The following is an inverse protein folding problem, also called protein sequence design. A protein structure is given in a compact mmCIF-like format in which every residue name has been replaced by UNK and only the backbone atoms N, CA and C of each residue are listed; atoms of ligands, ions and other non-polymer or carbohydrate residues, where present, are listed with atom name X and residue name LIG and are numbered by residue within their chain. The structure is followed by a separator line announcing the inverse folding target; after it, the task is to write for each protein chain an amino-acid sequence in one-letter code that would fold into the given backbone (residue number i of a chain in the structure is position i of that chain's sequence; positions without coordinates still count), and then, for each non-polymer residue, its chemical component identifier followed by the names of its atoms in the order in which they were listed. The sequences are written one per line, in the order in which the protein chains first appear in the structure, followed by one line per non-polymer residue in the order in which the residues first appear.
data_IF_607919815798
#
_entry.id   IF_607919815798
#
_cell.length_a   1.000
_cell.length_b   1.000
_cell.length_c   1.000
_cell.angle_alpha   90.00
_cell.angle_beta   90.00
_cell.angle_gamma   90.00
#
_symmetry.space_group_name_H-M   'P 1'
#
loop_
_entity.id
_entity.type
_entity.pdbx_description
1 polymer ?
#
# COMPACT_ATOMS: atom_id res chain seq x y z
N UNK A 1 3.84 -7.09 11.14
CA UNK A 1 3.18 -6.06 10.41
C UNK A 1 3.23 -5.11 10.90
N UNK A 2 3.57 -3.75 11.13
CA UNK A 2 3.33 -2.27 12.13
C UNK A 2 2.31 -1.62 10.95
N UNK A 3 1.48 -1.26 12.09
CA UNK A 3 0.11 -0.21 11.43
C UNK A 3 0.89 0.77 12.09
N UNK A 4 0.65 1.71 11.47
CA UNK A 4 0.30 3.42 11.66
C UNK A 4 -0.92 3.71 11.67
N UNK A 5 -1.33 3.99 12.83
CA UNK A 5 -2.65 4.42 12.89
C UNK A 5 -3.09 5.97 12.34
N UNK A 6 -4.22 5.45 11.72
CA UNK A 6 -4.63 7.06 11.11
C UNK A 6 -4.22 8.82 11.78
N UNK A 7 -3.65 9.15 11.91
CA UNK A 7 -3.91 10.79 12.51
C UNK A 7 -5.41 10.96 12.59
N UNK A 8 -6.22 11.13 13.15
CA UNK A 8 -7.29 11.52 13.62
C UNK A 8 -7.23 13.14 13.26
N UNK A 9 -6.54 13.67 12.06
CA UNK A 9 -6.40 15.28 11.75
C UNK A 9 -7.74 15.00 10.66
N UNK A 10 -8.32 16.23 10.98
CA UNK A 10 -9.41 16.43 9.72
C UNK A 10 -9.40 16.29 8.20
N UNK A 11 -10.05 16.24 7.47
CA UNK A 11 -9.57 16.47 5.98
C UNK A 11 -9.06 17.57 5.80
N UNK A 12 -8.27 18.08 4.75
CA UNK A 12 -7.79 18.81 4.33
C UNK A 12 -9.18 19.99 3.98
N UNK A 13 -9.46 21.11 4.12
CA UNK A 13 -9.84 22.53 4.23
C UNK A 13 -11.60 22.22 5.19
N UNK A 14 -11.15 21.30 6.21
CA UNK A 14 -12.00 20.91 7.41
C UNK A 14 -11.17 21.58 8.09
N UNK A 15 -11.86 22.97 8.51
CA UNK A 15 -11.26 23.56 10.47
C UNK A 15 -9.69 23.86 10.53
N UNK A 16 -9.93 24.35 11.75
CA UNK A 16 -8.33 25.71 11.56
C UNK A 16 -7.21 24.67 11.06
N UNK A 17 -7.42 23.78 10.02
CA UNK A 17 -6.11 23.23 9.68
C UNK A 17 -5.22 22.40 10.51
N UNK A 18 -3.95 21.54 9.78
CA UNK A 18 -2.95 21.10 10.61
C UNK A 18 -3.01 19.53 10.19
N UNK A 19 -1.68 19.22 10.10
CA UNK A 19 -1.37 17.27 10.15
C UNK A 19 -0.43 17.03 11.16
N UNK A 20 -0.25 15.89 11.25
CA UNK A 20 -0.08 15.55 12.05
C UNK A 20 1.72 14.97 11.38
N UNK A 21 2.89 14.52 11.57
CA UNK A 21 3.62 14.48 11.27
C UNK A 21 4.08 12.82 11.82
N UNK A 22 4.46 11.47 11.38
CA UNK A 22 4.86 10.37 12.09
C UNK A 22 6.16 10.48 11.07
N UNK A 23 7.30 9.30 11.70
CA UNK A 23 8.10 9.17 11.66
C UNK A 23 8.61 7.61 11.65
N UNK A 24 8.91 7.52 10.48
CA UNK A 24 8.91 5.77 10.68
C UNK A 24 10.76 5.02 10.21
N UNK A 25 11.68 5.09 11.13
CA UNK A 25 12.78 4.41 10.62
C UNK A 25 12.47 3.09 9.83
N UNK A 26 12.76 2.85 8.49
CA UNK A 26 12.76 1.70 7.39
C UNK A 26 13.95 1.71 7.26
N UNK A 27 14.31 -0.18 7.38
CA UNK A 27 15.50 -0.85 7.33
C UNK A 27 15.11 -1.49 5.82
N UNK A 28 16.70 -1.72 5.19
CA UNK A 28 16.14 -2.10 3.34
C UNK A 28 15.79 -3.49 3.90
N UNK A 29 14.71 -4.08 2.95
CA UNK A 29 13.90 -4.81 3.07
C UNK A 29 12.92 -4.93 3.32
N UNK A 30 12.42 -3.47 4.04
CA UNK A 30 11.12 -2.99 4.50
C UNK A 30 10.08 -3.20 3.77
N UNK A 31 9.24 -3.47 3.62
CA UNK A 31 8.02 -2.33 2.53
C UNK A 31 6.86 -1.89 3.54
N UNK A 32 6.64 -0.90 2.86
CA UNK A 32 5.27 0.55 3.42
C UNK A 32 4.24 0.06 2.26
N UNK A 33 3.19 -0.61 2.88
CA UNK A 33 1.66 -0.13 1.71
C UNK A 33 1.20 0.83 2.28
N UNK A 34 0.92 1.81 1.30
CA UNK A 34 -0.11 3.15 1.58
C UNK A 34 -1.15 2.62 0.85
N UNK A 35 -2.89 2.90 1.27
CA UNK A 35 -4.24 2.99 1.05
C UNK A 35 -5.04 3.90 1.14
N UNK A 36 -5.76 3.99 0.08
CA UNK A 36 -6.91 4.96 0.53
C UNK A 36 -8.24 3.95 1.17
N UNK A 37 -8.55 5.18 1.50
CA UNK A 37 -10.16 4.03 2.66
C UNK A 37 -10.92 3.14 1.70
N UNK A 38 -11.08 3.25 0.81
CA UNK A 38 -11.84 2.54 -0.41
C UNK A 38 -11.21 1.01 -0.11
N UNK A 39 -9.96 0.82 0.06
CA UNK A 39 -9.80 -0.76 -0.07
C UNK A 39 -10.45 -1.08 1.88
N UNK A 40 -10.48 -0.98 2.35
CA UNK A 40 -11.41 -1.20 3.63
C UNK A 40 -12.77 -1.02 3.68
N UNK A 41 -13.57 -1.65 2.66
CA UNK A 41 -15.04 -2.27 2.37
C UNK A 41 -15.00 -3.19 2.94
N UNK A 42 -16.00 -3.50 3.87
CA UNK A 42 -17.04 -4.50 4.20
C UNK A 42 -16.97 -5.82 3.49
N UNK A 43 -17.00 -5.46 2.26
CA UNK A 43 -16.77 -6.94 1.42
C UNK A 43 -15.11 -7.47 1.43
N UNK A 44 -14.21 -6.53 1.35
CA UNK A 44 -13.02 -6.95 1.63
C UNK A 44 -12.72 -6.99 3.00
N UNK A 45 -13.43 -7.04 4.13
CA UNK A 45 -12.52 -6.98 5.33
C UNK A 45 -12.21 -8.40 5.80
N UNK A 46 -12.95 -9.43 4.67
CA UNK A 46 -12.78 -11.34 4.98
C UNK A 46 -11.22 -11.07 4.05
N UNK A 47 -10.64 -10.04 3.63
CA UNK A 47 -9.54 -10.50 2.94
C UNK A 47 -8.25 -10.72 3.93
N UNK A 48 -7.80 -12.07 3.84
CA UNK A 48 -6.26 -11.46 4.98
C UNK A 48 -5.31 -10.51 3.98
N UNK A 49 -5.13 -9.54 4.07
CA UNK A 49 -4.14 -8.86 4.05
C UNK A 49 -2.59 -8.78 4.23
N UNK A 50 -2.92 -9.26 5.73
CA UNK A 50 -1.25 -9.38 6.44
C UNK A 50 -0.90 -10.96 6.03
N UNK A 51 -2.14 -11.83 5.77
CA UNK A 51 -1.25 -12.98 5.33
C UNK A 51 -0.78 -13.26 3.73
N UNK A 52 -1.25 -12.44 3.05
CA UNK A 52 -1.24 -12.41 1.14
C UNK A 52 -0.14 -11.31 1.16
N UNK A 53 0.66 -10.68 2.06
CA UNK A 53 1.47 -9.79 2.12
C UNK A 53 3.09 -11.02 2.33
N UNK A 54 2.45 -11.69 3.09
CA UNK A 54 3.34 -11.98 3.94
C UNK A 54 4.02 -13.61 2.19
N UNK A 55 2.85 -14.12 1.82
CA UNK A 55 3.46 -14.90 0.97
C UNK A 55 3.84 -14.22 -0.03
N UNK A 56 3.51 -13.26 -0.37
CA UNK A 56 3.93 -12.43 -1.34
C UNK A 56 5.26 -11.80 -1.10
N UNK A 57 5.92 -12.26 -0.25
CA UNK A 57 7.39 -10.88 0.39
C UNK A 57 8.63 -11.45 -0.56
N UNK A 58 8.78 -12.30 -1.14
CA UNK A 58 10.04 -12.83 -2.19
C UNK A 58 9.51 -12.18 -3.23
N UNK A 59 8.33 -11.98 -3.95
CA UNK A 59 8.19 -11.23 -5.58
C UNK A 59 7.96 -9.62 -5.45
N UNK A 60 8.44 -9.29 -6.91
CA UNK A 60 8.87 -7.80 -6.77
C UNK A 60 7.43 -7.07 -7.12
N UNK A 61 7.37 -5.71 -5.98
CA UNK A 61 6.47 -5.45 -5.20
C UNK A 61 5.56 -4.69 -6.46
N UNK A 62 5.42 -4.78 -7.60
CA UNK A 62 4.73 -4.54 -8.95
C UNK A 62 3.95 -5.71 -9.27
N UNK A 63 4.11 -6.79 -8.90
CA UNK A 63 3.93 -7.90 -9.26
C UNK A 63 2.75 -8.44 -8.15
N UNK A 64 3.12 -7.48 -6.54
CA UNK A 64 2.38 -7.97 -5.35
C UNK A 64 1.27 -7.05 -5.44
N UNK A 65 1.47 -5.61 -6.05
CA UNK A 65 0.49 -4.28 -6.21
C UNK A 65 -0.75 -4.54 -6.54
N UNK A 66 -0.09 -5.32 -8.26
CA UNK A 66 -1.26 -6.02 -8.79
C UNK A 66 -2.00 -7.88 -8.43
N UNK A 67 -1.64 -7.93 -8.20
CA UNK A 67 -2.03 -9.65 -7.11
C UNK A 67 -3.12 -8.71 -6.56
N UNK A 68 -2.43 -8.18 -5.72
CA UNK A 68 -3.66 -7.75 -4.40
C UNK A 68 -4.35 -6.86 -5.19
N UNK A 69 -4.42 -6.11 -6.02
CA UNK A 69 -5.62 -5.22 -6.39
C UNK A 69 -6.87 -6.08 -7.37
N UNK A 70 -6.19 -7.45 -7.68
CA UNK A 70 -7.09 -8.44 -7.93
C UNK A 70 -7.91 -9.10 -7.18
N UNK A 71 -7.06 -9.70 -5.72
CA UNK A 71 -8.01 -10.55 -5.09
C UNK A 71 -8.60 -9.33 -4.22
N UNK A 72 -8.20 -7.84 -4.00
CA UNK A 72 -9.52 -7.57 -3.85
C UNK A 72 -10.67 -6.87 -4.48
N UNK A 73 -10.45 -6.92 -6.12
CA UNK A 73 -11.63 -6.98 -7.16
C UNK A 73 -12.42 -8.26 -7.13
N UNK A 74 -11.77 -9.52 -6.69
CA UNK A 74 -12.64 -10.43 -6.86
C UNK A 74 -13.35 -10.41 -5.30
N UNK A 75 -12.91 -10.16 -4.51
CA UNK A 75 -13.52 -10.27 -2.76
C UNK A 75 -14.64 -9.56 -2.66
N UNK A 76 -14.39 -8.22 -3.86
CA UNK A 76 -15.55 -7.38 -3.62
C UNK A 76 -16.52 -8.06 -4.92
N UNK A 77 -16.23 -8.59 -5.50
CA UNK A 77 -17.39 -9.24 -6.51
C UNK A 77 -17.46 -7.78 -7.26
N UNK A 78 -16.28 -7.55 -8.03
CA UNK A 78 -16.03 -6.54 -9.11
C UNK A 78 -16.93 -4.99 -8.46
N UNK A 79 -17.63 -5.21 -7.64
CA UNK A 79 -18.06 -3.85 -7.22
C UNK A 79 -17.43 -3.12 -6.03
N UNK A 80 -16.79 -1.87 -6.21
CA UNK A 80 -15.83 -0.72 -5.21
C UNK A 80 -17.14 0.38 -5.03
N UNK A 81 -17.36 0.60 -4.02
CA UNK A 81 -17.90 1.58 -3.53
C UNK A 81 -17.69 3.29 -3.67
N UNK A 82 -15.90 2.99 -3.66
CA UNK A 82 -15.48 4.34 -3.27
C UNK A 82 -14.26 4.40 -4.02
N UNK A 83 -13.16 5.08 -4.71
CA UNK A 83 -11.88 4.79 -5.27
C UNK A 83 -11.49 4.37 -4.15
N UNK A 84 -10.80 3.17 -4.86
CA UNK A 84 -9.63 2.00 -4.21
C UNK A 84 -8.33 2.63 -5.12
N UNK A 85 -7.34 2.34 -3.99
CA UNK A 85 -5.75 2.78 -4.57
C UNK A 85 -4.84 2.55 -3.96
N UNK A 86 -4.00 1.80 -4.04
CA UNK A 86 -2.86 1.38 -3.18
C UNK A 86 -1.35 1.24 -3.61
N UNK A 87 -0.41 1.35 -2.81
CA UNK A 87 1.20 1.88 -3.41
C UNK A 87 1.73 1.00 -2.48
N UNK A 88 2.86 0.03 -3.18
CA UNK A 88 3.83 -0.75 -2.71
C UNK A 88 5.09 -0.43 -2.35
N UNK A 89 5.56 0.30 -1.34
CA UNK A 89 7.38 0.63 -2.06
C UNK A 89 8.48 -0.62 -0.89
N UNK A 90 8.72 -1.14 -1.98
CA UNK A 90 9.80 -1.68 -0.92
C UNK A 90 11.11 -0.76 -0.87
N UNK A 91 11.89 -0.78 0.12
CA UNK A 91 13.31 0.68 0.80
C UNK A 91 14.09 -0.27 0.40
N UNK A 92 14.57 -0.26 -0.29
CA UNK A 92 16.41 -1.09 -0.57
C UNK A 92 17.43 -0.20 0.53
N UNK A 93 17.54 1.27 0.84
CA UNK A 93 18.14 2.00 1.32
C UNK A 93 18.92 2.64 0.45
N UNK A 94 20.00 3.77 1.03
CA UNK A 94 20.94 4.31 0.41
C UNK A 94 20.24 5.44 -0.82
N UNK A 95 20.78 5.77 -1.84
CA UNK A 95 20.75 6.48 -3.07
C UNK A 95 21.29 5.19 -3.94
N UNK A 96 20.03 4.67 -4.31
CA UNK A 96 19.72 3.45 -5.62
C UNK A 96 19.70 4.27 -7.25
N UNK A 97 20.61 4.16 -7.76
CA UNK A 97 20.63 3.84 -9.31
C UNK A 97 20.02 3.31 -10.04
N UNK A 98 18.66 3.33 -10.52
CA UNK A 98 17.84 2.72 -11.25
C UNK A 98 17.38 2.90 -12.72
N UNK A 99 17.35 2.35 -13.75
CA UNK A 99 17.08 2.17 -15.12
C UNK A 99 15.88 1.45 -14.75
N UNK A 100 14.78 2.07 -14.57
CA UNK A 100 13.34 1.80 -15.22
C UNK A 100 12.99 1.73 -16.40
N UNK A 101 12.21 0.69 -16.76
CA UNK A 101 10.84 0.77 -17.64
C UNK A 101 9.56 0.50 -17.33
N UNK A 102 8.78 1.66 -17.24
CA UNK A 102 7.16 2.00 -17.14
C UNK A 102 7.35 1.80 -15.51
N UNK A 103 8.77 1.69 -14.78
CA UNK A 103 8.44 1.39 -13.05
C UNK A 103 9.27 0.18 -12.94
N UNK A 104 9.32 -0.59 -13.52
CA UNK A 104 9.93 -2.10 -12.99
C UNK A 104 11.74 -2.07 -13.99
N UNK A 105 12.09 -2.67 -12.83
CA UNK A 105 13.30 -2.35 -13.06
C UNK A 105 13.75 -3.68 -13.80
N UNK A 106 14.39 -3.09 -14.91
CA UNK A 106 14.59 -3.86 -16.24
C UNK A 106 15.22 -4.91 -16.14
N UNK A 107 15.87 -5.91 -14.89
CA UNK A 107 16.57 -6.70 -14.32
C UNK A 107 15.51 -7.74 -13.78
N UNK A 108 14.59 -6.90 -13.13
CA UNK A 108 13.60 -7.82 -11.97
C UNK A 108 12.34 -8.02 -12.13
#
# INVERSE_FOLDING_TARGET
MTTVAPAGSPPFGIGPGGFKQYELRLLPGDRLLLMTDGMFERSAAAFDLPGFLRDTADRHPRNVAQDLSRAFLAATGGTIKDDAALMLLEWHGGTTSRQTVAGADASR
#
